data_IF_959239708670
#
_entry.id   IF_959239708670
#
_cell.length_a   1.000
_cell.length_b   1.000
_cell.length_c   1.000
_cell.angle_alpha   90.00
_cell.angle_beta   90.00
_cell.angle_gamma   90.00
#
_symmetry.space_group_name_H-M   'P 1'
#
loop_
_entity.id
_entity.type
_entity.pdbx_description
1 polymer ?
2 non-polymer ?
3 non-polymer ?
4 non-polymer ?
5 water ?
#
# COMPACT_ATOMS: atom_id res chain seq x y z
N UNK A 39 11.09 18.69 -4.84
CA UNK A 39 10.25 19.59 -3.99
C UNK A 39 9.63 18.77 -2.85
N UNK A 40 8.43 18.26 -3.07
CA UNK A 40 7.76 17.34 -2.15
C UNK A 40 8.30 15.91 -2.32
N UNK A 41 9.01 15.41 -1.30
CA UNK A 41 9.44 14.02 -1.27
C UNK A 41 8.20 13.13 -1.02
N UNK A 42 8.05 12.09 -1.84
CA UNK A 42 6.92 11.16 -1.77
C UNK A 42 7.44 9.78 -1.35
N UNK A 43 6.97 9.29 -0.20
CA UNK A 43 7.38 7.98 0.32
C UNK A 43 6.17 7.07 0.36
N UNK A 44 6.22 5.85 -0.17
CA UNK A 44 5.15 4.91 0.17
C UNK A 44 5.54 3.92 1.25
N UNK A 45 4.54 3.56 2.04
CA UNK A 45 4.69 2.61 3.13
C UNK A 45 4.03 1.36 2.60
N UNK A 46 4.80 0.28 2.48
CA UNK A 46 4.32 -0.96 1.92
C UNK A 46 4.40 -2.06 2.99
N UNK A 47 3.49 -3.01 2.92
CA UNK A 47 3.43 -4.09 3.90
C UNK A 47 2.22 -4.95 3.66
N UNK A 48 2.28 -6.16 4.19
CA UNK A 48 1.17 -7.10 4.13
C UNK A 48 -0.03 -6.60 4.94
N UNK A 49 -1.20 -7.20 4.69
CA UNK A 49 -2.37 -6.92 5.50
C UNK A 49 -2.03 -7.12 7.01
N UNK A 50 -2.38 -6.11 7.82
CA UNK A 50 -2.14 -6.05 9.28
C UNK A 50 -0.67 -6.05 9.77
N UNK A 51 0.27 -5.75 8.88
CA UNK A 51 1.70 -5.63 9.25
C UNK A 51 1.87 -4.50 10.23
N UNK A 52 1.14 -3.41 9.98
CA UNK A 52 1.05 -2.35 10.97
C UNK A 52 1.25 -0.99 10.39
N UNK A 53 0.79 -0.81 9.16
CA UNK A 53 0.87 0.47 8.45
C UNK A 53 0.07 1.62 9.02
N UNK A 54 -1.23 1.45 9.29
CA UNK A 54 -1.99 2.53 9.91
C UNK A 54 -1.38 2.89 11.24
N UNK A 55 -0.92 1.87 11.97
CA UNK A 55 -0.28 2.09 13.28
C UNK A 55 0.98 2.96 13.14
N UNK A 56 1.81 2.62 12.14
CA UNK A 56 3.06 3.34 11.83
C UNK A 56 2.77 4.77 11.38
N UNK A 57 1.86 4.90 10.44
CA UNK A 57 1.43 6.17 9.86
C UNK A 57 0.92 7.17 10.90
N UNK A 58 0.25 6.67 11.95
CA UNK A 58 -0.24 7.51 13.02
C UNK A 58 0.84 8.05 13.94
N UNK A 59 2.09 7.80 13.58
CA UNK A 59 3.23 8.25 14.33
C UNK A 59 3.98 9.33 13.53
N UNK A 60 3.66 9.42 12.25
CA UNK A 60 4.44 10.23 11.36
C UNK A 60 4.25 11.74 11.54
N UNK A 61 3.01 12.17 11.69
CA UNK A 61 2.74 13.62 11.69
C UNK A 61 3.30 14.28 12.94
N UNK A 62 3.34 13.49 14.01
CA UNK A 62 3.84 13.95 15.29
C UNK A 62 5.32 14.31 15.20
N UNK A 63 6.00 13.83 14.18
CA UNK A 63 7.45 13.94 14.16
C UNK A 63 7.98 15.19 13.44
N UNK A 64 7.08 15.87 12.71
CA UNK A 64 7.38 17.10 11.97
C UNK A 64 6.12 17.65 11.32
N UNK A 65 5.99 18.96 11.40
CA UNK A 65 4.81 19.66 10.87
C UNK A 65 4.82 19.67 9.34
N UNK A 66 6.01 19.41 8.77
CA UNK A 66 6.20 19.33 7.32
C UNK A 66 5.81 17.97 6.69
N UNK A 67 5.43 17.03 7.54
CA UNK A 67 5.15 15.64 7.15
C UNK A 67 3.67 15.43 7.11
N UNK A 68 3.18 14.94 5.98
CA UNK A 68 1.76 14.64 5.76
C UNK A 68 1.61 13.19 5.33
N UNK A 69 0.38 12.70 5.34
CA UNK A 69 0.05 11.28 5.22
C UNK A 69 -1.23 11.08 4.37
N UNK A 70 -1.27 10.00 3.56
CA UNK A 70 -2.46 9.67 2.79
C UNK A 70 -2.81 8.24 3.13
N UNK A 71 -3.78 8.07 4.05
CA UNK A 71 -4.24 6.74 4.42
C UNK A 71 -4.89 6.01 3.24
N UNK A 72 -4.76 4.70 3.23
CA UNK A 72 -5.47 3.85 2.30
C UNK A 72 -6.97 3.83 2.64
N UNK A 73 -7.84 4.21 1.69
CA UNK A 73 -9.30 4.32 2.01
C UNK A 73 -10.08 3.02 2.21
N UNK A 74 -9.60 2.14 3.07
CA UNK A 74 -10.28 0.87 3.32
C UNK A 74 -11.72 1.06 3.86
N UNK A 75 -11.94 2.13 4.62
CA UNK A 75 -13.30 2.47 5.10
C UNK A 75 -14.30 2.74 3.99
N UNK A 76 -13.88 3.42 2.94
CA UNK A 76 -14.69 3.58 1.73
C UNK A 76 -15.03 2.26 1.04
N UNK A 77 -14.16 1.25 1.16
CA UNK A 77 -14.37 0.02 0.40
C UNK A 77 -15.45 -0.85 1.01
N UNK A 78 -15.74 -0.62 2.29
CA UNK A 78 -16.75 -1.41 2.99
C UNK A 78 -18.16 -0.83 2.89
N UNK A 79 -18.30 0.31 2.22
CA UNK A 79 -19.60 0.95 2.03
C UNK A 79 -19.43 1.86 0.84
N UNK A 80 -19.68 1.31 -0.32
CA UNK A 80 -19.35 2.05 -1.54
C UNK A 80 -20.33 3.23 -1.76
N UNK A 81 -19.78 4.44 -1.78
CA UNK A 81 -20.54 5.67 -2.01
C UNK A 81 -19.89 6.53 -3.10
N UNK A 82 -20.76 7.22 -3.83
CA UNK A 82 -20.40 8.15 -4.90
C UNK A 82 -19.59 9.35 -4.42
N UNK A 96 -27.12 2.96 2.98
CA UNK A 96 -26.23 1.82 2.85
C UNK A 96 -25.41 1.89 1.57
N UNK A 97 -24.70 0.80 1.27
CA UNK A 97 -23.83 0.76 0.13
C UNK A 97 -23.33 -0.66 -0.05
N UNK A 98 -22.74 -0.94 -1.19
CA UNK A 98 -22.12 -2.23 -1.38
C UNK A 98 -20.90 -2.25 -0.48
N UNK A 99 -20.61 -3.42 0.08
CA UNK A 99 -19.38 -3.66 0.79
C UNK A 99 -18.56 -4.44 -0.21
N UNK A 100 -17.81 -3.72 -1.04
CA UNK A 100 -17.08 -4.36 -2.14
C UNK A 100 -15.84 -5.11 -1.61
N UNK A 101 -15.37 -4.71 -0.43
CA UNK A 101 -14.33 -5.45 0.27
C UNK A 101 -14.81 -6.86 0.61
N UNK A 102 -16.00 -6.95 1.18
CA UNK A 102 -16.65 -8.21 1.54
C UNK A 102 -16.93 -9.05 0.30
N UNK A 103 -17.47 -8.42 -0.74
CA UNK A 103 -17.84 -9.14 -1.93
C UNK A 103 -16.63 -9.84 -2.56
N UNK A 104 -15.50 -9.14 -2.66
CA UNK A 104 -14.25 -9.71 -3.18
C UNK A 104 -13.80 -10.90 -2.38
N UNK A 105 -13.74 -10.76 -1.04
CA UNK A 105 -13.33 -11.88 -0.19
C UNK A 105 -14.31 -13.04 -0.22
N UNK A 106 -15.60 -12.78 -0.37
CA UNK A 106 -16.60 -13.86 -0.36
C UNK A 106 -16.67 -14.60 -1.67
N UNK A 107 -16.40 -13.89 -2.76
CA UNK A 107 -16.46 -14.45 -4.11
C UNK A 107 -15.38 -13.83 -4.98
N UNK A 108 -14.11 -14.11 -4.67
CA UNK A 108 -13.01 -13.38 -5.34
C UNK A 108 -12.96 -13.53 -6.87
N UNK A 109 -13.40 -14.66 -7.41
CA UNK A 109 -13.39 -14.88 -8.85
C UNK A 109 -14.51 -14.10 -9.56
N UNK A 110 -15.42 -13.54 -8.79
CA UNK A 110 -16.51 -12.66 -9.29
C UNK A 110 -16.15 -11.19 -9.11
N UNK A 111 -15.59 -10.86 -7.95
CA UNK A 111 -15.44 -9.45 -7.57
C UNK A 111 -14.04 -8.86 -7.58
N UNK A 112 -13.00 -9.67 -7.81
CA UNK A 112 -11.60 -9.12 -7.79
C UNK A 112 -11.35 -7.99 -8.79
N UNK A 113 -11.78 -8.15 -10.03
CA UNK A 113 -11.55 -7.05 -10.98
C UNK A 113 -12.25 -5.75 -10.55
N UNK A 114 -13.51 -5.85 -10.17
CA UNK A 114 -14.30 -4.70 -9.79
C UNK A 114 -13.60 -3.99 -8.61
N UNK A 115 -13.17 -4.79 -7.62
CA UNK A 115 -12.44 -4.26 -6.47
C UNK A 115 -11.14 -3.58 -6.90
N UNK A 116 -10.33 -4.25 -7.71
CA UNK A 116 -9.03 -3.72 -8.16
C UNK A 116 -9.18 -2.37 -8.81
N UNK A 117 -10.20 -2.26 -9.67
CA UNK A 117 -10.61 -1.02 -10.33
C UNK A 117 -10.96 0.12 -9.34
N UNK A 118 -11.80 -0.17 -8.35
CA UNK A 118 -12.26 0.82 -7.39
C UNK A 118 -11.18 1.20 -6.36
N UNK A 119 -10.45 0.20 -5.87
CA UNK A 119 -9.41 0.39 -4.88
C UNK A 119 -8.30 1.26 -5.41
N UNK A 120 -7.73 0.88 -6.54
CA UNK A 120 -6.68 1.66 -7.15
C UNK A 120 -7.13 3.09 -7.39
N UNK A 121 -8.27 3.25 -8.06
CA UNK A 121 -8.85 4.58 -8.35
C UNK A 121 -8.96 5.46 -7.10
N UNK A 122 -9.54 4.90 -6.04
CA UNK A 122 -9.80 5.61 -4.81
C UNK A 122 -8.48 5.99 -4.15
N UNK A 123 -7.45 5.17 -4.36
CA UNK A 123 -6.14 5.49 -3.83
C UNK A 123 -5.54 6.65 -4.60
N UNK A 124 -5.55 6.57 -5.92
CA UNK A 124 -5.01 7.64 -6.78
C UNK A 124 -5.62 9.00 -6.45
N UNK A 125 -6.93 9.06 -6.39
CA UNK A 125 -7.64 10.30 -6.02
C UNK A 125 -7.25 10.82 -4.66
N UNK A 126 -7.15 9.93 -3.67
CA UNK A 126 -6.73 10.35 -2.34
C UNK A 126 -5.33 10.96 -2.39
N UNK A 127 -4.43 10.34 -3.16
CA UNK A 127 -3.03 10.81 -3.29
C UNK A 127 -2.93 12.12 -4.08
N UNK A 128 -3.61 12.17 -5.23
CA UNK A 128 -3.72 13.41 -5.96
C UNK A 128 -4.28 14.54 -5.13
N UNK A 129 -5.26 14.25 -4.28
CA UNK A 129 -5.85 15.25 -3.41
C UNK A 129 -4.84 15.87 -2.45
N UNK A 130 -3.78 15.14 -2.12
CA UNK A 130 -2.80 15.60 -1.12
C UNK A 130 -1.73 16.53 -1.66
N UNK A 131 -1.62 16.59 -2.98
CA UNK A 131 -0.62 17.44 -3.65
C UNK A 131 -0.96 18.91 -3.56
N UNK A 132 -2.15 19.21 -3.01
CA UNK A 132 -2.59 20.56 -2.68
C UNK A 132 -3.03 20.55 -1.22
N UNK A 133 -2.20 21.13 -0.36
CA UNK A 133 -2.42 21.08 1.07
C UNK A 133 -1.38 21.94 1.74
N UNK A 134 -1.37 21.93 3.07
CA UNK A 134 -0.46 22.77 3.85
C UNK A 134 0.99 22.63 3.38
N UNK A 135 1.25 21.48 2.74
CA UNK A 135 2.57 21.15 2.18
C UNK A 135 3.09 22.15 1.17
N UNK A 136 2.18 22.68 0.34
CA UNK A 136 2.49 23.71 -0.65
C UNK A 136 3.22 24.93 -0.05
N UNK A 137 3.27 25.00 1.29
CA UNK A 137 3.97 26.08 1.99
C UNK A 137 4.95 25.65 3.07
N UNK A 138 5.17 24.34 3.22
CA UNK A 138 6.12 23.81 4.21
C UNK A 138 7.59 23.86 3.75
N UNK A 139 8.51 23.93 4.70
CA UNK A 139 9.94 24.07 4.39
C UNK A 139 10.59 22.80 3.77
N UNK A 140 10.30 21.65 4.41
CA UNK A 140 10.82 20.35 3.98
C UNK A 140 9.65 19.35 3.92
N UNK A 141 8.77 19.49 2.90
CA UNK A 141 7.54 18.70 2.86
C UNK A 141 7.86 17.25 2.49
N UNK A 142 7.27 16.33 3.25
CA UNK A 142 7.35 14.89 2.99
C UNK A 142 5.92 14.34 3.05
N UNK A 143 5.45 13.81 1.93
CA UNK A 143 4.16 13.15 1.83
C UNK A 143 4.32 11.61 1.87
N UNK A 144 3.68 10.98 2.85
CA UNK A 144 3.67 9.51 3.00
C UNK A 144 2.37 8.86 2.46
N UNK A 145 2.50 7.86 1.59
CA UNK A 145 1.37 7.18 0.99
C UNK A 145 1.31 5.85 1.67
N UNK A 146 0.11 5.47 2.11
CA UNK A 146 -0.10 4.14 2.59
C UNK A 146 -0.36 3.25 1.35
N UNK A 147 0.62 2.41 1.03
CA UNK A 147 0.65 1.62 -0.21
C UNK A 147 0.68 2.53 -1.44
N UNK A 148 0.64 1.93 -2.61
CA UNK A 148 0.82 2.70 -3.83
C UNK A 148 0.08 1.99 -4.94
N UNK A 149 0.04 2.65 -6.09
CA UNK A 149 -0.45 2.07 -7.34
C UNK A 149 0.36 0.83 -7.78
N UNK A 150 1.61 0.78 -7.37
CA UNK A 150 2.46 -0.35 -7.67
C UNK A 150 2.12 -1.60 -6.86
N UNK A 151 1.89 -1.47 -5.56
CA UNK A 151 1.40 -2.64 -4.83
C UNK A 151 0.02 -3.08 -5.31
N UNK A 152 -0.86 -2.15 -5.68
CA UNK A 152 -2.22 -2.53 -6.11
C UNK A 152 -2.05 -3.51 -7.23
N UNK A 153 -1.21 -3.16 -8.18
CA UNK A 153 -0.96 -3.97 -9.36
C UNK A 153 -0.05 -5.19 -9.21
N UNK A 154 1.15 -4.98 -8.66
CA UNK A 154 2.19 -6.00 -8.67
C UNK A 154 2.10 -6.93 -7.48
N UNK A 155 1.38 -6.51 -6.44
CA UNK A 155 1.13 -7.39 -5.32
C UNK A 155 -0.29 -7.95 -5.43
N UNK A 156 -1.30 -7.09 -5.27
CA UNK A 156 -2.65 -7.56 -5.09
C UNK A 156 -3.29 -8.06 -6.40
N UNK A 157 -3.37 -7.22 -7.42
CA UNK A 157 -4.02 -7.66 -8.65
C UNK A 157 -3.32 -8.87 -9.28
N UNK A 158 -1.99 -8.84 -9.30
CA UNK A 158 -1.15 -9.92 -9.76
C UNK A 158 -1.37 -11.25 -9.02
N UNK A 159 -1.40 -11.20 -7.68
CA UNK A 159 -1.69 -12.39 -6.93
C UNK A 159 -3.07 -12.95 -7.26
N UNK A 160 -4.05 -12.08 -7.46
CA UNK A 160 -5.40 -12.52 -7.74
C UNK A 160 -5.55 -13.13 -9.16
N UNK A 161 -4.88 -12.53 -10.15
CA UNK A 161 -4.81 -13.14 -11.46
C UNK A 161 -4.15 -14.53 -11.42
N UNK A 162 -3.01 -14.62 -10.74
CA UNK A 162 -2.24 -15.85 -10.64
C UNK A 162 -3.02 -16.95 -9.97
N UNK A 163 -3.91 -16.55 -9.08
CA UNK A 163 -4.84 -17.46 -8.40
C UNK A 163 -6.10 -17.79 -9.19
N UNK A 164 -6.24 -17.23 -10.40
CA UNK A 164 -7.43 -17.45 -11.22
C UNK A 164 -8.70 -16.80 -10.65
N UNK A 165 -8.52 -15.83 -9.74
CA UNK A 165 -9.57 -14.89 -9.32
C UNK A 165 -9.88 -13.77 -10.37
N UNK A 166 -8.92 -13.53 -11.27
CA UNK A 166 -9.17 -12.76 -12.50
C UNK A 166 -8.75 -13.59 -13.68
N UNK A 167 -9.50 -13.54 -14.79
CA UNK A 167 -9.12 -14.27 -16.00
C UNK A 167 -8.27 -13.38 -16.93
N UNK A 168 -7.85 -13.91 -18.07
CA UNK A 168 -6.95 -13.18 -18.97
C UNK A 168 -7.56 -11.86 -19.38
N UNK A 169 -8.86 -11.89 -19.67
CA UNK A 169 -9.56 -10.69 -20.10
C UNK A 169 -9.52 -9.58 -19.04
N UNK A 170 -9.94 -9.93 -17.82
CA UNK A 170 -9.89 -9.00 -16.69
C UNK A 170 -8.50 -8.42 -16.49
N UNK A 171 -7.51 -9.30 -16.42
CA UNK A 171 -6.09 -8.94 -16.25
C UNK A 171 -5.58 -8.03 -17.37
N UNK A 172 -5.98 -8.30 -18.60
CA UNK A 172 -5.58 -7.42 -19.72
C UNK A 172 -6.19 -6.03 -19.64
N UNK A 173 -7.49 -5.98 -19.32
CA UNK A 173 -8.23 -4.73 -19.19
C UNK A 173 -7.66 -3.94 -18.03
N UNK A 174 -7.47 -4.62 -16.90
CA UNK A 174 -6.94 -3.96 -15.70
C UNK A 174 -5.54 -3.36 -15.92
N UNK A 175 -4.64 -4.09 -16.59
CA UNK A 175 -3.26 -3.60 -16.80
C UNK A 175 -3.23 -2.45 -17.79
N UNK A 176 -4.02 -2.57 -18.86
CA UNK A 176 -4.29 -1.49 -19.82
C UNK A 176 -4.77 -0.22 -19.11
N UNK A 177 -5.72 -0.42 -18.20
CA UNK A 177 -6.33 0.68 -17.46
C UNK A 177 -5.27 1.30 -16.55
N UNK A 178 -4.51 0.44 -15.87
CA UNK A 178 -3.47 0.84 -14.96
C UNK A 178 -2.29 1.53 -15.66
N UNK A 179 -1.92 1.07 -16.86
CA UNK A 179 -0.87 1.71 -17.66
C UNK A 179 -1.29 3.12 -18.03
N UNK A 180 -2.52 3.24 -18.51
CA UNK A 180 -3.03 4.52 -18.93
C UNK A 180 -3.25 5.49 -17.75
N UNK A 181 -3.89 5.03 -16.67
CA UNK A 181 -4.01 5.86 -15.45
C UNK A 181 -2.69 6.47 -15.04
N UNK A 182 -1.62 5.68 -15.11
CA UNK A 182 -0.31 6.12 -14.66
C UNK A 182 0.41 7.01 -15.64
N UNK A 183 0.14 6.81 -16.92
CA UNK A 183 0.71 7.62 -17.99
C UNK A 183 0.21 9.06 -17.91
N UNK A 184 -0.99 9.23 -17.35
CA UNK A 184 -1.61 10.55 -17.20
C UNK A 184 -1.12 11.20 -15.90
N UNK A 185 -1.14 10.43 -14.82
CA UNK A 185 -0.81 10.93 -13.47
C UNK A 185 0.53 10.35 -13.03
N UNK A 186 1.50 10.51 -13.95
CA UNK A 186 2.81 9.86 -13.88
C UNK A 186 3.77 10.56 -12.96
N UNK A 187 4.55 11.50 -13.52
CA UNK A 187 5.54 12.27 -12.73
C UNK A 187 4.96 12.71 -11.38
N UNK A 188 3.65 13.00 -11.36
CA UNK A 188 2.96 13.53 -10.20
C UNK A 188 3.02 12.61 -8.95
N UNK A 189 2.84 11.31 -9.16
CA UNK A 189 2.79 10.39 -8.03
C UNK A 189 4.09 9.58 -7.81
N UNK A 190 5.12 9.86 -8.60
CA UNK A 190 6.37 9.10 -8.52
C UNK A 190 7.03 9.17 -7.15
N UNK A 191 7.58 8.04 -6.74
CA UNK A 191 8.13 7.86 -5.40
C UNK A 191 9.61 8.23 -5.33
N UNK A 192 9.96 8.83 -4.20
CA UNK A 192 11.35 9.12 -3.82
C UNK A 192 11.95 8.04 -2.90
N UNK A 193 11.09 7.18 -2.37
CA UNK A 193 11.49 6.26 -1.33
C UNK A 193 10.37 5.33 -0.96
N UNK A 194 10.72 4.12 -0.56
CA UNK A 194 9.75 3.20 -0.03
C UNK A 194 10.16 2.80 1.36
N UNK A 195 9.19 2.73 2.28
CA UNK A 195 9.45 2.15 3.58
C UNK A 195 8.69 0.84 3.60
N UNK A 196 9.41 -0.26 3.80
CA UNK A 196 8.80 -1.61 3.82
C UNK A 196 8.68 -2.11 5.24
N UNK A 197 7.45 -2.35 5.70
CA UNK A 197 7.20 -2.87 7.02
C UNK A 197 7.02 -4.36 6.88
N UNK A 198 8.06 -5.04 7.35
CA UNK A 198 8.24 -6.47 7.18
C UNK A 198 7.76 -7.19 8.43
N UNK A 199 6.81 -8.09 8.24
CA UNK A 199 6.27 -8.92 9.30
C UNK A 199 5.99 -10.28 8.70
N UNK A 200 6.13 -11.35 9.49
CA UNK A 200 5.81 -12.68 8.98
C UNK A 200 4.29 -12.75 8.68
N UNK A 201 3.88 -13.55 7.68
CA UNK A 201 2.47 -13.77 7.42
C UNK A 201 1.77 -14.32 8.66
N UNK A 202 2.49 -15.04 9.50
CA UNK A 202 1.88 -15.55 10.72
C UNK A 202 1.63 -14.42 11.75
N UNK A 203 2.55 -13.47 11.87
CA UNK A 203 2.33 -12.26 12.66
C UNK A 203 1.15 -11.46 12.09
N UNK A 204 1.09 -11.31 10.77
CA UNK A 204 0.00 -10.60 10.12
C UNK A 204 -1.37 -11.26 10.34
N UNK A 205 -1.41 -12.60 10.36
CA UNK A 205 -2.64 -13.35 10.60
C UNK A 205 -3.15 -13.07 12.00
N UNK A 206 -2.22 -12.99 12.94
CA UNK A 206 -2.58 -12.63 14.29
C UNK A 206 -3.08 -11.20 14.43
N UNK A 207 -2.50 -10.29 13.66
CA UNK A 207 -2.89 -8.91 13.74
C UNK A 207 -4.25 -8.65 13.08
N UNK A 208 -4.59 -9.38 12.03
CA UNK A 208 -5.94 -9.38 11.48
C UNK A 208 -6.95 -9.62 12.61
N UNK A 209 -6.62 -10.56 13.46
CA UNK A 209 -7.52 -10.95 14.52
C UNK A 209 -7.58 -9.82 15.53
N UNK A 210 -6.44 -9.19 15.82
CA UNK A 210 -6.41 -8.08 16.79
C UNK A 210 -7.21 -6.87 16.29
N UNK A 211 -7.13 -6.59 15.00
CA UNK A 211 -7.68 -5.36 14.46
C UNK A 211 -9.19 -5.53 14.40
N UNK A 212 -9.63 -6.67 13.87
CA UNK A 212 -11.00 -7.11 13.99
C UNK A 212 -11.96 -6.57 12.96
N UNK A 213 -11.51 -6.33 11.73
CA UNK A 213 -12.41 -6.03 10.64
C UNK A 213 -13.12 -7.29 10.24
N UNK A 214 -14.46 -7.25 10.24
CA UNK A 214 -15.27 -8.43 9.97
C UNK A 214 -14.93 -9.08 8.64
N UNK A 215 -14.62 -8.26 7.64
CA UNK A 215 -14.42 -8.72 6.26
C UNK A 215 -13.10 -9.47 6.09
N UNK A 216 -12.15 -9.23 6.99
CA UNK A 216 -10.83 -9.81 6.92
C UNK A 216 -10.70 -11.08 7.78
N UNK A 217 -11.71 -11.37 8.59
CA UNK A 217 -11.60 -12.44 9.62
C UNK A 217 -11.46 -13.84 9.00
N UNK A 218 -12.02 -14.02 7.81
CA UNK A 218 -11.85 -15.30 7.10
C UNK A 218 -10.59 -15.44 6.25
N UNK A 219 -9.64 -14.50 6.33
CA UNK A 219 -8.49 -14.53 5.43
C UNK A 219 -7.52 -15.65 5.85
N UNK A 220 -7.25 -16.62 4.95
CA UNK A 220 -6.32 -17.70 5.36
C UNK A 220 -4.84 -17.30 5.25
N UNK A 221 -4.01 -17.90 6.12
CA UNK A 221 -2.55 -17.78 6.07
C UNK A 221 -2.01 -17.93 4.66
N UNK A 222 -2.53 -18.87 3.89
CA UNK A 222 -2.06 -19.13 2.53
C UNK A 222 -2.11 -17.88 1.66
N UNK A 223 -3.19 -17.10 1.77
CA UNK A 223 -3.33 -15.86 1.02
C UNK A 223 -2.28 -14.85 1.49
N UNK A 224 -2.13 -14.72 2.80
CA UNK A 224 -1.10 -13.87 3.42
C UNK A 224 0.32 -14.23 3.02
N UNK A 225 0.60 -15.53 2.97
CA UNK A 225 1.90 -16.03 2.57
C UNK A 225 2.22 -15.66 1.09
N UNK A 226 1.25 -15.82 0.20
CA UNK A 226 1.48 -15.45 -1.20
C UNK A 226 1.83 -13.97 -1.27
N UNK A 227 1.11 -13.12 -0.51
CA UNK A 227 1.37 -11.68 -0.51
C UNK A 227 2.71 -11.33 0.11
N UNK A 228 3.10 -12.08 1.13
CA UNK A 228 4.44 -11.93 1.75
C UNK A 228 5.61 -12.14 0.75
N UNK A 229 5.61 -13.24 0.02
CA UNK A 229 6.67 -13.55 -0.88
C UNK A 229 6.70 -12.58 -2.03
N UNK A 230 5.55 -12.03 -2.40
CA UNK A 230 5.52 -10.95 -3.39
C UNK A 230 6.20 -9.72 -2.87
N UNK A 231 5.97 -9.35 -1.63
CA UNK A 231 6.63 -8.19 -1.05
C UNK A 231 8.12 -8.41 -0.92
N UNK A 232 8.52 -9.62 -0.52
CA UNK A 232 9.96 -9.90 -0.38
C UNK A 232 10.63 -9.81 -1.73
N UNK A 233 10.02 -10.40 -2.74
CA UNK A 233 10.52 -10.27 -4.11
C UNK A 233 10.72 -8.81 -4.57
N UNK A 234 9.70 -7.97 -4.42
CA UNK A 234 9.76 -6.59 -4.85
C UNK A 234 10.75 -5.74 -4.04
N UNK A 235 10.67 -5.86 -2.72
CA UNK A 235 11.30 -4.89 -1.82
C UNK A 235 12.50 -5.39 -1.04
N UNK A 236 12.70 -6.70 -0.97
CA UNK A 236 13.83 -7.20 -0.22
C UNK A 236 14.89 -7.70 -1.19
N UNK A 237 14.51 -8.65 -2.05
CA UNK A 237 15.41 -9.22 -3.01
C UNK A 237 15.50 -8.35 -4.27
N UNK A 238 14.46 -7.57 -4.52
CA UNK A 238 14.38 -6.62 -5.65
C UNK A 238 14.49 -7.35 -6.97
N UNK A 239 13.78 -8.46 -7.05
CA UNK A 239 13.76 -9.31 -8.22
C UNK A 239 12.52 -9.10 -9.08
N UNK A 240 11.50 -8.47 -8.53
CA UNK A 240 10.28 -8.20 -9.28
C UNK A 240 10.49 -7.08 -10.28
N UNK A 241 10.12 -7.37 -11.53
CA UNK A 241 10.20 -6.41 -12.63
C UNK A 241 8.84 -5.76 -12.87
N UNK A 242 8.88 -4.47 -13.15
CA UNK A 242 7.67 -3.70 -13.33
C UNK A 242 7.83 -2.97 -14.62
N UNK A 243 6.73 -2.37 -15.05
CA UNK A 243 6.70 -1.51 -16.20
C UNK A 243 7.20 -0.10 -15.89
N UNK A 244 7.71 0.11 -14.67
CA UNK A 244 8.14 1.43 -14.22
C UNK A 244 9.58 1.37 -13.80
N UNK A 245 10.47 1.78 -14.69
CA UNK A 245 11.90 1.49 -14.55
C UNK A 245 12.58 2.22 -13.41
N UNK A 246 12.10 3.44 -13.10
CA UNK A 246 12.68 4.21 -11.99
C UNK A 246 12.58 3.48 -10.65
N UNK A 247 11.60 2.57 -10.51
CA UNK A 247 11.37 1.82 -9.26
C UNK A 247 12.51 0.89 -8.89
N UNK A 248 13.25 0.45 -9.90
CA UNK A 248 14.43 -0.38 -9.71
C UNK A 248 15.48 0.37 -8.92
N UNK A 249 15.49 1.69 -9.09
CA UNK A 249 16.48 2.56 -8.49
C UNK A 249 16.06 3.08 -7.12
N UNK A 250 14.74 3.24 -6.92
CA UNK A 250 14.15 3.84 -5.71
C UNK A 250 14.73 3.28 -4.42
N UNK A 251 15.23 4.15 -3.53
CA UNK A 251 15.75 3.69 -2.26
C UNK A 251 14.64 3.06 -1.42
N UNK A 252 14.97 2.08 -0.58
CA UNK A 252 14.01 1.37 0.24
C UNK A 252 14.54 1.21 1.65
N UNK A 253 13.68 1.42 2.64
CA UNK A 253 14.02 1.15 4.01
C UNK A 253 13.14 0.01 4.48
N UNK A 254 13.76 -1.06 4.93
CA UNK A 254 13.06 -2.20 5.42
C UNK A 254 13.10 -2.22 6.93
N UNK A 255 11.92 -2.23 7.55
CA UNK A 255 11.78 -2.26 8.98
C UNK A 255 11.08 -3.54 9.41
N UNK A 256 11.76 -4.32 10.24
CA UNK A 256 11.19 -5.51 10.87
C UNK A 256 10.27 -5.03 11.96
N UNK A 257 8.97 -5.30 11.79
CA UNK A 257 7.96 -4.84 12.74
C UNK A 257 7.24 -6.06 13.36
N UNK A 258 7.94 -7.20 13.46
CA UNK A 258 7.43 -8.38 14.18
C UNK A 258 7.28 -8.20 15.70
N UNK A 259 8.14 -7.38 16.30
CA UNK A 259 8.09 -7.13 17.73
C UNK A 259 7.06 -6.03 18.07
N UNK A 260 6.69 -5.90 19.35
CA UNK A 260 5.64 -4.97 19.79
C UNK A 260 5.98 -3.55 19.43
N UNK A 261 5.03 -2.84 18.83
CA UNK A 261 5.28 -1.47 18.35
C UNK A 261 5.84 -0.56 19.44
N UNK A 262 5.40 -0.74 20.69
CA UNK A 262 5.74 0.23 21.72
C UNK A 262 7.23 0.23 22.07
N UNK A 263 7.85 -0.95 22.03
CA UNK A 263 9.25 -1.14 22.33
C UNK A 263 10.10 -0.73 21.15
N UNK A 264 9.62 -1.02 19.94
CA UNK A 264 10.37 -0.72 18.73
C UNK A 264 10.26 0.73 18.25
N UNK A 265 9.25 1.45 18.76
CA UNK A 265 8.90 2.80 18.31
C UNK A 265 10.13 3.68 18.03
N UNK A 266 11.07 3.75 18.98
CA UNK A 266 12.13 4.77 18.92
C UNK A 266 13.24 4.50 17.90
N UNK A 267 13.68 3.24 17.83
CA UNK A 267 14.65 2.82 16.83
C UNK A 267 14.10 3.04 15.42
N UNK A 268 12.84 2.67 15.20
CA UNK A 268 12.17 2.84 13.91
C UNK A 268 12.14 4.30 13.51
N UNK A 269 11.80 5.16 14.45
CA UNK A 269 11.80 6.60 14.23
C UNK A 269 13.21 7.12 13.86
N UNK A 270 14.25 6.59 14.50
CA UNK A 270 15.62 6.98 14.15
C UNK A 270 15.93 6.63 12.70
N UNK A 271 15.60 5.40 12.32
CA UNK A 271 15.84 4.87 10.99
C UNK A 271 15.08 5.63 9.94
N UNK A 272 13.88 6.14 10.27
CA UNK A 272 13.08 6.89 9.29
C UNK A 272 13.67 8.28 9.04
N UNK A 273 14.01 8.98 10.14
CA UNK A 273 14.68 10.28 10.05
C UNK A 273 16.05 10.19 9.34
N UNK A 274 16.83 9.16 9.63
CA UNK A 274 18.07 8.95 8.88
C UNK A 274 17.76 8.75 7.39
N UNK A 275 16.91 7.75 7.08
CA UNK A 275 16.58 7.39 5.71
C UNK A 275 16.10 8.60 4.91
N UNK A 276 15.22 9.40 5.50
CA UNK A 276 14.68 10.59 4.83
C UNK A 276 15.74 11.65 4.53
N UNK A 277 16.72 11.77 5.41
CA UNK A 277 17.79 12.76 5.27
C UNK A 277 18.69 12.40 4.10
N UNK A 278 18.66 11.13 3.66
CA UNK A 278 19.54 10.68 2.57
C UNK A 278 18.86 10.69 1.19
N UNK A 279 17.74 11.39 1.07
CA UNK A 279 17.06 11.47 -0.23
C UNK A 279 17.12 12.90 -0.79
X LIG B 1 -4.12 0.38 7.24
X LIG C 1 -5.56 -3.48 -4.52
X LIG C 1 -5.97 -4.29 -3.61
X LIG C 1 -6.49 -5.48 -3.79
X LIG C 1 -6.93 -6.44 -2.83
X LIG C 1 -6.76 -6.02 -1.47
X LIG C 1 -6.24 -4.77 -1.23
X LIG C 1 -5.84 -3.93 -2.20
X LIG C 1 -5.38 -2.80 -1.60
X LIG C 1 -5.48 -3.03 -0.24
X LIG C 1 -6.02 -4.28 -0.04
X LIG C 1 -6.36 -4.92 1.22
X LIG C 1 -5.86 -4.07 2.25
X LIG C 1 -7.85 -4.90 1.44
X LIG C 1 -7.93 -4.95 2.96
X LIG C 1 -7.95 -6.29 3.46
X LIG C 1 -6.61 -4.37 3.45
X LIG C 1 -6.81 -3.13 4.30
X LIG C 1 -5.65 -2.27 4.37
X LIG D 1 -2.27 -2.31 8.57
X LIG D 1 -2.60 -0.85 8.55
X LIG D 1 -0.90 -2.59 8.05
X LIG D 1 -3.32 -3.23 8.02
X LIG D 1 -2.76 -1.99 11.42
X LIG D 1 -1.89 -0.85 11.85
X LIG D 1 -4.25 -1.78 11.22
X LIG D 1 -2.12 -2.73 10.13
X LIG D 1 -2.49 -3.10 12.52
X LIG D 1 -3.19 -4.32 12.59
X LIG D 1 -3.42 -4.64 14.08
X LIG D 1 -2.19 -4.95 14.73
X LIG D 1 -3.97 -3.46 14.81
X LIG D 1 -4.70 -4.06 15.83
X LIG D 1 -2.78 -2.75 15.44
X LIG D 1 -3.08 -2.31 16.75
X LIG D 1 -1.81 -3.91 15.65
X LIG D 1 -0.36 -3.65 15.44
X LIG D 1 0.24 -3.17 14.32
X LIG D 1 1.60 -3.14 14.52
X LIG D 1 1.84 -3.64 15.74
X LIG D 1 3.07 -3.91 16.52
X LIG D 1 4.24 -3.67 16.06
X LIG D 1 2.92 -4.43 17.73
X LIG D 1 1.64 -4.77 18.34
X LIG D 1 0.50 -4.49 17.49
X LIG D 1 0.62 -3.95 16.27
#
# INVERSE_FOLDING_TARGET
MGSSHHHHHHSGLVPRGSHMATPPKRSSPSFSASSEGTRIKKISIEGNIAAGKSTFVNILKQLSEDWEVVPEPVARWSNVQSTQDEFEELTMSQKNGGNVLQMMYEKPERWSFTFQTYACLSRIRAQLASLNGKLKDAEKPVLFFERSVYSDRYIFASNLYESESMNETEWTIYQDWHDWMNNQFGQSLELDGIIYLQATPETCLHRIYLRGRNEEQGIPLEYLEKLHYKHESWLLHRTLKTNFDYLQEVPILTLDVNEDFKDKYESLVEKVKEFLSTL
MG MG
3L1 N6 C6 N1 C2 N3 C4 C5 N7 C8 N9 C1' O4' C2' C3' O3' C4' C5' O5'
ADP PB O1B O2B O3B PA O1A O2A O3A O5' C5' C4' O4' C3' O3' C2' O2' C1' N9 C8 N7 C5 C6 N6 N1 C2 N3 C4
#
